data_IF_312000516844
#
_entry.id   IF_312000516844
#
_cell.length_a   1.000
_cell.length_b   1.000
_cell.length_c   1.000
_cell.angle_alpha   90.00
_cell.angle_beta   90.00
_cell.angle_gamma   90.00
#
_symmetry.space_group_name_H-M   'P 1'
#
loop_
_entity.id
_entity.type
_entity.pdbx_description
1 polymer ?
#
# COMPACT_ATOMS: atom_id res chain seq x y z
N UNK A 1 -0.39 17.88 28.64
CA UNK A 1 0.59 17.35 28.21
C UNK A 1 -0.10 15.97 27.43
N UNK A 2 0.36 16.20 26.71
CA UNK A 2 0.05 15.28 25.52
C UNK A 2 0.94 13.89 25.71
N UNK A 3 0.38 12.54 25.57
CA UNK A 3 1.33 11.51 26.11
C UNK A 3 2.03 10.47 24.48
N UNK A 4 2.70 10.61 23.87
CA UNK A 4 3.43 10.30 22.92
C UNK A 4 3.38 8.46 23.38
N UNK A 5 3.21 7.81 22.19
CA UNK A 5 3.40 6.15 22.12
C UNK A 5 4.20 5.39 20.98
N UNK A 6 4.78 4.99 21.44
CA UNK A 6 5.44 3.99 19.74
C UNK A 6 5.07 2.64 19.78
N UNK A 7 4.65 1.87 18.10
CA UNK A 7 4.34 0.60 18.32
C UNK A 7 5.65 0.03 18.69
N UNK A 8 6.70 -0.12 18.34
CA UNK A 8 8.37 -0.58 18.76
C UNK A 8 8.35 -0.44 20.25
N UNK A 9 7.84 0.40 20.86
CA UNK A 9 7.91 0.61 22.56
C UNK A 9 6.56 0.16 22.85
N UNK A 10 5.77 -1.09 22.99
CA UNK A 10 4.37 -0.98 23.39
C UNK A 10 3.94 -0.37 24.75
N UNK A 11 5.00 -1.20 25.69
CA UNK A 11 5.23 -0.90 27.11
C UNK A 11 5.57 0.49 27.72
N UNK A 12 6.03 1.30 27.12
CA UNK A 12 6.36 2.68 26.91
C UNK A 12 5.53 3.89 26.54
N UNK A 13 5.34 4.88 27.77
CA UNK A 13 4.89 5.99 27.33
C UNK A 13 6.01 7.29 27.37
N UNK A 14 5.99 8.08 26.70
CA UNK A 14 6.89 9.05 26.43
C UNK A 14 6.37 10.56 26.58
N UNK A 15 6.72 11.19 27.25
CA UNK A 15 6.78 12.62 28.12
C UNK A 15 6.49 13.73 27.23
N UNK A 16 7.48 13.32 26.33
CA UNK A 16 7.86 14.58 24.96
C UNK A 16 8.45 13.89 23.79
N UNK A 17 8.77 14.19 23.05
CA UNK A 17 9.05 14.12 21.40
C UNK A 17 10.57 13.56 21.57
N UNK A 18 11.44 14.48 22.32
CA UNK A 18 12.95 14.06 22.51
C UNK A 18 13.04 12.94 23.19
N UNK A 19 12.47 12.73 24.09
CA UNK A 19 11.92 11.36 24.98
C UNK A 19 12.22 9.83 24.12
N UNK A 20 11.43 10.46 23.41
CA UNK A 20 10.88 8.99 22.62
C UNK A 20 12.19 8.90 20.88
N UNK A 21 12.16 9.88 20.96
CA UNK A 21 13.54 10.02 19.82
C UNK A 21 14.63 9.83 20.22
N UNK A 22 15.26 9.85 21.74
CA UNK A 22 16.14 9.19 22.57
C UNK A 22 16.30 7.65 22.51
N UNK A 23 15.05 7.34 22.51
CA UNK A 23 14.34 5.64 22.44
C UNK A 23 14.45 5.12 21.01
N UNK A 24 14.21 5.78 19.89
CA UNK A 24 14.17 5.02 18.49
C UNK A 24 15.86 5.32 18.07
N UNK A 25 16.76 6.47 18.50
CA UNK A 25 17.98 6.46 17.91
C UNK A 25 19.10 5.17 19.05
N UNK A 26 18.57 5.32 20.14
CA UNK A 26 18.90 3.98 20.71
C UNK A 26 18.80 2.54 19.88
N UNK A 27 17.66 2.37 19.53
CA UNK A 27 16.97 1.01 19.18
C UNK A 27 17.22 1.22 17.56
N UNK A 28 17.23 2.06 16.50
CA UNK A 28 16.85 1.98 14.75
C UNK A 28 17.38 1.07 14.18
N UNK A 29 18.65 0.64 14.86
CA UNK A 29 19.52 -0.37 14.11
C UNK A 29 18.99 -1.64 14.41
N UNK A 30 18.81 -1.83 15.39
CA UNK A 30 18.21 -3.22 15.98
C UNK A 30 16.63 -3.30 15.06
N UNK A 31 15.76 -2.27 15.03
CA UNK A 31 14.09 -2.08 14.48
C UNK A 31 14.20 -2.51 12.65
N UNK A 32 15.26 -2.31 12.13
CA UNK A 32 16.06 -2.14 11.18
C UNK A 32 16.18 -3.64 10.58
N UNK A 33 16.77 -4.41 11.60
CA UNK A 33 17.60 -5.43 11.27
C UNK A 33 15.96 -6.59 11.72
N UNK A 34 15.44 -6.04 12.69
CA UNK A 34 14.47 -6.74 12.75
C UNK A 34 13.08 -7.13 11.63
N UNK A 35 12.90 -5.52 10.83
CA UNK A 35 12.60 -5.75 9.77
C UNK A 35 12.53 -6.64 8.27
N UNK A 36 14.19 -6.48 8.18
CA UNK A 36 14.67 -7.34 7.00
C UNK A 36 14.77 -8.68 7.56
N UNK A 37 14.77 -9.32 8.74
CA UNK A 37 14.66 -10.63 8.89
C UNK A 37 13.10 -11.09 8.85
N UNK A 38 12.17 -10.38 9.16
CA UNK A 38 11.09 -10.86 9.04
C UNK A 38 10.14 -10.90 7.89
N UNK A 39 9.11 -11.59 7.63
CA UNK A 39 8.31 -11.65 5.66
C UNK A 39 7.45 -10.66 6.31
N UNK A 40 7.06 -9.48 5.63
CA UNK A 40 6.23 -8.70 6.08
C UNK A 40 4.66 -8.91 4.94
N UNK A 41 3.65 -8.89 5.60
CA UNK A 41 2.56 -9.25 4.90
C UNK A 41 1.54 -8.25 5.71
N UNK A 42 0.59 -8.32 4.91
CA UNK A 42 -0.72 -6.70 4.83
C UNK A 42 -1.78 -7.62 6.16
N UNK A 43 -1.75 -8.87 6.84
CA UNK A 43 -2.88 -9.85 7.45
C UNK A 43 -2.91 -9.34 9.18
N UNK A 44 -2.26 -8.86 9.18
CA UNK A 44 -2.42 -7.71 10.87
C UNK A 44 -2.25 -6.37 10.40
N UNK A 45 -4.03 -5.99 10.90
CA UNK A 45 -4.42 -4.57 11.77
C UNK A 45 -4.63 -3.53 10.69
N UNK A 46 -5.91 -3.90 10.68
CA UNK A 46 -6.50 -2.55 9.82
C UNK A 46 -6.60 -1.23 10.02
N UNK A 47 -6.51 -0.17 9.08
CA UNK A 47 -7.25 0.65 8.91
C UNK A 47 -6.95 1.40 7.03
N UNK A 48 -7.86 0.53 6.70
CA UNK A 48 -7.99 1.05 4.85
C UNK A 48 -8.97 2.44 4.59
N UNK A 49 -8.47 3.10 4.72
CA UNK A 49 -9.60 3.98 3.67
C UNK A 49 -10.18 3.86 1.93
N UNK A 50 -11.62 3.14 2.32
CA UNK A 50 -12.28 2.71 1.35
C UNK A 50 -12.46 3.81 0.59
N UNK A 51 -12.03 3.73 -1.14
CA UNK A 51 -12.67 4.59 -1.87
C UNK A 51 -12.87 3.33 -2.96
N UNK A 52 -13.95 3.53 -3.69
CA UNK A 52 -14.46 2.90 -4.91
C UNK A 52 -12.98 3.25 -6.02
N UNK A 53 -12.75 2.33 -7.22
CA UNK A 53 -12.38 2.14 -8.07
C UNK A 53 -13.01 3.74 -9.08
N UNK A 54 -11.98 4.78 -9.37
CA UNK A 54 -12.32 5.71 -10.03
C UNK A 54 -13.05 5.47 -11.35
N UNK A 55 -14.05 5.87 -11.98
CA UNK A 55 -13.83 5.90 -13.58
C UNK A 55 -12.90 6.49 -14.45
N UNK A 56 -12.08 5.35 -15.26
CA UNK A 56 -10.56 5.71 -16.03
C UNK A 56 -11.10 6.48 -17.41
N UNK A 57 -11.94 6.79 -17.34
CA UNK A 57 -12.90 7.04 -18.99
C UNK A 57 -12.71 8.50 -18.67
N UNK A 58 -12.43 9.19 -17.66
CA UNK A 58 -12.71 10.19 -16.94
C UNK A 58 -11.75 10.97 -17.13
N UNK A 59 -10.19 9.83 -16.92
CA UNK A 59 -8.96 10.59 -16.63
C UNK A 59 -8.00 10.47 -18.01
N UNK A 60 -8.52 10.22 -19.24
CA UNK A 60 -7.89 9.80 -20.24
C UNK A 60 -6.65 11.05 -20.86
N UNK A 61 -7.16 12.25 -20.43
CA UNK A 61 -6.03 13.57 -21.21
C UNK A 61 -4.40 13.62 -20.54
N UNK A 62 -4.41 12.73 -19.57
CA UNK A 62 -2.70 12.37 -19.36
C UNK A 62 -2.22 10.85 -19.09
N UNK A 63 -2.70 10.37 -19.48
CA UNK A 63 -2.13 8.53 -19.17
C UNK A 63 -1.55 7.97 -20.24
N UNK A 64 -0.12 7.77 -20.05
CA UNK A 64 0.98 6.98 -20.98
C UNK A 64 0.52 5.24 -20.86
N UNK A 65 -1.00 5.42 -20.16
CA UNK A 65 -1.56 4.13 -18.93
C UNK A 65 -1.18 3.07 -19.86
N UNK A 66 -0.46 1.55 -18.79
CA UNK A 66 -1.14 0.31 -19.02
C UNK A 66 -2.30 0.31 -19.97
N UNK A 67 -2.15 -1.09 -20.88
CA UNK A 67 -3.01 -0.95 -22.04
C UNK A 67 -3.44 -1.98 -21.16
N UNK A 68 -4.60 -2.01 -20.71
CA UNK A 68 -5.55 -3.60 -20.00
C UNK A 68 -6.46 -3.88 -21.18
N UNK A 69 -6.00 -5.41 -21.27
CA UNK A 69 -6.71 -6.64 -22.42
C UNK A 69 -7.93 -6.54 -21.73
N UNK A 70 -8.87 -6.71 -21.91
CA UNK A 70 -9.71 -7.65 -21.59
C UNK A 70 -9.85 -8.90 -21.20
N UNK A 71 -8.61 -9.57 -21.64
CA UNK A 71 -8.37 -10.86 -21.51
C UNK A 71 -7.57 -11.39 -20.46
N UNK A 72 -7.67 -10.59 -19.55
CA UNK A 72 -6.33 -10.77 -18.32
C UNK A 72 -6.74 -9.71 -17.54
N UNK A 73 -6.64 -9.99 -16.02
CA UNK A 73 -6.93 -9.77 -15.12
C UNK A 73 -5.20 -8.57 -14.66
N UNK A 74 -5.63 -7.53 -14.12
CA UNK A 74 -3.98 -6.55 -13.62
C UNK A 74 -4.22 -6.40 -12.62
N UNK A 75 -3.54 -6.48 -11.33
CA UNK A 75 -3.75 -6.70 -9.94
C UNK A 75 -2.40 -5.75 -9.76
N UNK A 76 -2.87 -4.62 -9.23
CA UNK A 76 -1.64 -4.18 -8.05
C UNK A 76 -1.46 -4.43 -7.49
N UNK A 77 -0.51 -5.21 -6.40
CA UNK A 77 -0.26 -5.89 -5.18
C UNK A 77 0.23 -4.81 -4.61
N UNK A 78 1.13 -4.26 -4.69
CA UNK A 78 2.02 -3.32 -3.96
C UNK A 78 2.04 -1.70 -5.25
N UNK A 79 2.14 -0.66 -4.09
CA UNK A 79 2.19 0.45 -4.50
C UNK A 79 3.18 1.44 -3.94
N UNK A 80 3.58 2.25 -4.33
CA UNK A 80 4.82 3.18 -3.94
C UNK A 80 4.07 4.93 -3.11
N UNK A 81 5.21 5.30 -2.49
CA UNK A 81 4.50 6.69 -2.45
C UNK A 81 3.24 6.70 -1.38
N UNK A 82 2.87 5.64 -0.75
CA UNK A 82 1.94 5.38 0.84
C UNK A 82 2.53 5.46 2.18
N UNK A 83 2.32 6.09 3.06
CA UNK A 83 3.06 5.72 4.29
C UNK A 83 1.96 4.74 4.56
N UNK A 84 2.40 3.80 4.99
CA UNK A 84 1.49 2.52 5.04
C UNK A 84 1.33 2.21 6.61
N UNK A 85 0.15 1.26 7.22
CA UNK A 85 -0.10 1.04 8.65
C UNK A 85 0.99 0.55 9.18
N UNK A 86 2.29 0.20 8.39
CA UNK A 86 3.43 -0.26 9.27
C UNK A 86 4.32 1.11 9.41
N UNK A 87 4.44 1.96 8.99
CA UNK A 87 4.70 3.42 8.83
C UNK A 87 6.15 2.88 8.18
N UNK A 88 5.82 2.06 7.16
CA UNK A 88 6.92 2.21 5.64
C UNK A 88 6.36 2.77 4.88
N UNK A 89 7.18 3.55 4.24
CA UNK A 89 7.10 4.18 2.92
C UNK A 89 7.74 3.75 1.77
N UNK A 90 6.91 2.85 0.73
CA UNK A 90 8.19 1.96 -0.25
C UNK A 90 8.08 3.30 -1.36
N UNK A 91 9.14 3.06 -1.91
CA UNK A 91 9.42 4.24 -2.81
C UNK A 91 9.92 3.66 -4.43
N UNK A 92 9.78 4.62 -5.82
CA UNK A 92 9.26 4.02 -6.97
C UNK A 92 10.74 3.38 -7.08
N UNK A 93 11.51 1.75 -7.83
CA UNK A 93 11.81 1.48 -7.92
C UNK A 93 11.90 -0.08 -6.77
N UNK A 94 11.57 0.32 -6.10
CA UNK A 94 11.67 -0.93 -4.94
C UNK A 94 11.84 -2.35 -5.82
N UNK A 95 10.85 -2.59 -6.43
CA UNK A 95 10.67 -4.08 -7.27
C UNK A 95 11.38 -4.20 -8.41
N UNK A 96 12.41 -3.63 -8.75
CA UNK A 96 12.92 -3.70 -10.22
C UNK A 96 14.02 -4.79 -10.08
N UNK A 97 14.17 -5.44 -9.10
CA UNK A 97 15.32 -6.95 -9.33
C UNK A 97 14.29 -8.12 -8.80
N UNK A 98 13.30 -7.86 -8.11
CA UNK A 98 11.45 -8.45 -8.06
C UNK A 98 11.64 -9.04 -9.34
N UNK A 99 11.15 -8.00 -9.82
CA UNK A 99 10.38 -8.44 -11.49
C UNK A 99 11.34 -9.54 -12.58
N UNK A 100 12.66 -8.69 -12.45
CA UNK A 100 13.54 -9.64 -12.90
C UNK A 100 13.67 -11.08 -12.82
N UNK A 101 14.05 -11.52 -11.45
CA UNK A 101 14.64 -12.48 -10.98
C UNK A 101 13.66 -13.20 -10.14
N UNK A 102 12.32 -12.81 -9.88
CA UNK A 102 11.14 -13.42 -9.47
C UNK A 102 10.15 -13.95 -10.60
N UNK A 103 10.18 -13.62 -11.79
CA UNK A 103 9.04 -13.98 -12.75
C UNK A 103 8.77 -15.33 -13.03
N UNK A 104 7.70 -16.26 -13.12
CA UNK A 104 7.18 -17.15 -12.46
C UNK A 104 7.25 -18.26 -11.27
N UNK A 105 7.74 -17.40 -10.34
CA UNK A 105 8.39 -18.08 -8.93
C UNK A 105 6.93 -17.62 -7.69
N UNK A 106 6.59 -16.55 -7.99
CA UNK A 106 5.14 -16.22 -7.17
C UNK A 106 3.98 -16.66 -7.61
N UNK A 107 2.77 -17.29 -6.35
CA UNK A 107 1.76 -17.62 -6.75
C UNK A 107 0.80 -16.05 -6.64
N UNK A 108 -0.09 -16.07 -7.23
CA UNK A 108 -1.39 -15.43 -6.53
C UNK A 108 -2.74 -16.18 -5.59
N UNK A 109 -2.32 -15.93 -4.39
CA UNK A 109 -3.18 -16.75 -3.52
C UNK A 109 -4.59 -15.48 -2.96
N UNK A 110 -5.17 -16.45 -2.41
CA UNK A 110 -6.46 -15.49 -0.83
C UNK A 110 -5.24 -15.83 0.79
N UNK A 111 -5.48 -14.75 0.79
CA UNK A 111 -5.29 -14.79 2.21
C UNK A 111 -3.64 -14.82 3.11
N UNK A 112 -2.74 -14.59 1.67
CA UNK A 112 -1.42 -14.81 1.87
C UNK A 112 -1.52 -16.58 2.59
N UNK A 113 -2.52 -17.26 2.40
CA UNK A 113 -2.46 -18.55 2.71
C UNK A 113 -1.66 -19.23 1.86
N UNK A 114 -0.56 -20.04 1.92
CA UNK A 114 -0.05 -20.71 0.67
C UNK A 114 -0.40 -22.23 0.99
N UNK A 115 -1.90 -22.78 0.63
CA UNK A 115 -1.98 -24.09 0.32
C UNK A 115 -2.99 -24.35 -0.89
N UNK A 116 -3.27 -25.60 -1.00
CA UNK A 116 -3.74 -25.81 -2.60
C UNK A 116 -4.75 -25.14 -3.11
N UNK A 117 -5.80 -24.69 -1.57
CA UNK A 117 -7.29 -24.61 -2.12
C UNK A 117 -7.14 -23.29 -2.28
N UNK A 118 -6.17 -22.57 -1.75
CA UNK A 118 -6.64 -20.87 -1.73
C UNK A 118 -5.60 -20.58 -2.81
N UNK A 119 -5.24 -21.26 -3.28
CA UNK A 119 -3.99 -20.78 -5.02
C UNK A 119 -5.39 -20.10 -5.81
N UNK A 120 -5.10 -19.13 -6.34
CA UNK A 120 -5.54 -18.00 -7.30
C UNK A 120 -5.56 -18.45 -8.87
N UNK A 121 -4.12 -18.33 -8.90
CA UNK A 121 -3.39 -18.43 -9.76
C UNK A 121 -2.29 -19.08 -9.46
N UNK A 122 -1.26 -20.14 -10.67
CA UNK A 122 -0.42 -20.57 -10.70
C UNK A 122 0.61 -19.89 -11.47
N UNK A 123 1.91 -19.87 -10.47
CA UNK A 123 3.29 -18.96 -10.90
C UNK A 123 3.47 -18.67 -12.13
N UNK A 124 3.18 -20.06 -13.16
CA UNK A 124 3.71 -19.73 -14.30
C UNK A 124 2.60 -19.05 -15.32
N UNK A 125 1.56 -18.73 -14.76
CA UNK A 125 1.07 -18.10 -15.52
C UNK A 125 0.67 -16.29 -15.09
N UNK A 126 1.66 -16.12 -13.96
CA UNK A 126 1.90 -14.68 -13.82
C UNK A 126 3.04 -14.01 -14.87
N UNK A 127 2.43 -12.90 -15.24
CA UNK A 127 3.51 -11.95 -15.54
C UNK A 127 3.82 -10.64 -14.76
N UNK A 128 4.64 -10.31 -14.16
CA UNK A 128 4.63 -9.52 -13.12
C UNK A 128 6.14 -8.42 -14.05
N UNK A 129 5.63 -7.49 -13.62
CA UNK A 129 6.13 -5.88 -14.03
C UNK A 129 5.66 -4.58 -13.12
N UNK A 130 6.29 -3.42 -13.64
CA UNK A 130 5.94 -2.31 -12.75
C UNK A 130 5.42 -1.40 -13.92
N UNK A 131 4.18 -0.07 -13.37
CA UNK A 131 4.18 0.77 -13.90
C UNK A 131 3.50 1.64 -13.14
N UNK A 132 4.08 3.25 -13.87
CA UNK A 132 3.23 4.33 -12.98
C UNK A 132 2.23 4.51 -13.35
N UNK A 133 1.56 4.70 -12.43
CA UNK A 133 -0.24 4.94 -12.35
C UNK A 133 -0.66 5.81 -11.96
N UNK A 134 -1.48 6.90 -11.78
CA UNK A 134 -2.37 7.92 -11.21
C UNK A 134 -2.80 7.05 -10.26
N UNK A 135 -2.87 7.69 -8.45
CA UNK A 135 -3.24 6.96 -7.60
C UNK A 135 -5.06 7.12 -7.53
N UNK A 136 -5.77 7.57 -8.73
CA UNK A 136 -7.31 7.76 -9.13
C UNK A 136 -7.60 6.46 -9.73
N UNK A 137 -6.61 5.88 -10.53
CA UNK A 137 -6.60 4.48 -10.87
C UNK A 137 -7.07 3.20 -10.08
N UNK A 138 -6.93 3.59 -8.94
CA UNK A 138 -6.34 2.96 -7.79
C UNK A 138 -7.74 3.17 -6.37
N UNK A 139 -8.69 3.82 -7.09
CA UNK A 139 -9.64 4.46 -6.67
C UNK A 139 -9.26 5.68 -5.29
N UNK A 140 -8.14 5.76 -4.91
CA UNK A 140 -7.65 6.63 -4.27
C UNK A 140 -7.74 8.56 -4.82
N UNK A 141 -8.14 8.89 -3.81
CA UNK A 141 -8.34 10.25 -4.10
C UNK A 141 -6.77 10.91 -3.60
N UNK A 142 -6.06 11.02 -3.74
CA UNK A 142 -4.77 10.85 -4.02
C UNK A 142 -4.09 12.07 -4.88
N UNK A 143 -3.36 12.80 -4.41
CA UNK A 143 -2.58 13.50 -6.05
C UNK A 143 -1.38 13.17 -6.47
N UNK A 144 -1.17 12.82 -7.90
CA UNK A 144 -0.14 12.28 -8.43
C UNK A 144 -0.10 10.95 -8.97
N UNK A 145 0.90 10.30 -8.99
CA UNK A 145 1.36 9.06 -9.49
C UNK A 145 1.77 8.19 -8.16
N UNK A 146 2.04 6.60 -8.23
CA UNK A 146 2.34 5.51 -7.97
C UNK A 146 3.16 4.60 -9.17
N UNK A 147 4.40 3.81 -8.20
CA UNK A 147 4.83 2.69 -8.93
C UNK A 147 3.94 2.00 -8.60
N UNK A 148 3.37 0.50 -9.37
CA UNK A 148 2.49 0.17 -9.44
C UNK A 148 3.81 -1.62 -9.06
N UNK A 149 3.84 -2.38 -8.21
CA UNK A 149 3.82 -4.04 -8.43
C UNK A 149 2.55 -4.43 -9.35
N UNK A 150 2.86 -4.90 -10.43
CA UNK A 150 1.39 -5.70 -10.85
C UNK A 150 1.45 -7.03 -11.35
N UNK A 151 0.59 -7.58 -11.15
CA UNK A 151 0.58 -9.37 -11.55
C UNK A 151 -0.37 -9.13 -12.54
N UNK A 152 -0.25 -9.96 -13.98
CA UNK A 152 -0.61 -9.63 -15.02
C UNK A 152 -0.91 -11.37 -14.89
N UNK A 153 -2.67 -11.75 -14.85
CA UNK A 153 -2.90 -13.16 -15.08
C UNK A 153 -4.00 -13.27 -15.84
N UNK A 154 -3.72 -14.15 -17.29
CA UNK A 154 -5.07 -14.39 -18.05
C UNK A 154 -6.13 -14.95 -16.84
N UNK A 155 -7.67 -14.74 -17.61
CA UNK A 155 -9.10 -14.72 -17.02
C UNK A 155 -8.98 -16.72 -16.53
N UNK A 156 -8.59 -17.42 -17.85
CA UNK A 156 -8.95 -18.20 -18.39
C UNK A 156 -8.20 -19.17 -17.16
N UNK A 157 -6.95 -18.54 -16.65
CA UNK A 157 -6.08 -19.30 -15.63
C UNK A 157 -6.41 -18.73 -14.16
N UNK A 158 -7.38 -18.28 -13.70
CA UNK A 158 -8.21 -18.24 -12.22
C UNK A 158 -8.55 -19.22 -12.23
N UNK A 159 -8.33 -19.92 -10.99
CA UNK A 159 -9.00 -21.36 -10.79
C UNK A 159 -9.92 -21.11 -9.47
N UNK A 160 -9.79 -19.91 -8.78
CA UNK A 160 -10.30 -20.10 -7.35
C UNK A 160 -11.83 -19.05 -7.34
N UNK A 161 -12.71 -19.97 -7.83
CA UNK A 161 -14.17 -19.82 -8.37
C UNK A 161 -14.89 -18.38 -7.47
N UNK A 162 -14.30 -18.26 -5.95
CA UNK A 162 -15.12 -17.26 -5.43
C UNK A 162 -13.98 -15.94 -5.44
N UNK A 163 -12.67 -16.16 -5.68
CA UNK A 163 -11.61 -14.87 -6.17
C UNK A 163 -12.04 -14.60 -7.44
N UNK A 164 -12.23 -15.34 -8.42
CA UNK A 164 -13.15 -14.87 -9.82
C UNK A 164 -14.39 -14.02 -9.67
N UNK A 165 -14.92 -14.71 -8.75
CA UNK A 165 -16.40 -13.52 -8.50
C UNK A 165 -15.92 -11.97 -8.24
N UNK A 166 -15.21 -12.16 -7.28
CA UNK A 166 -14.89 -10.58 -6.89
C UNK A 166 -14.42 -9.74 -7.74
N UNK A 167 -13.15 -10.45 -8.72
CA UNK A 167 -12.70 -10.24 -9.62
C UNK A 167 -13.40 -9.35 -10.41
N UNK A 168 -14.63 -9.74 -10.84
CA UNK A 168 -15.29 -9.58 -12.08
C UNK A 168 -16.66 -8.57 -11.38
N UNK A 169 -16.97 -9.04 -10.28
CA UNK A 169 -18.03 -7.87 -9.49
C UNK A 169 -17.77 -6.77 -9.78
N UNK A 170 -16.72 -5.64 -9.22
CA UNK A 170 -16.55 -5.29 -9.12
C UNK A 170 -16.38 -4.86 -7.55
N UNK A 171 -16.07 -5.36 -7.09
CA UNK A 171 -16.57 -5.13 -5.50
C UNK A 171 -14.97 -5.09 -5.10
N UNK A 172 -14.80 -3.68 -4.29
CA UNK A 172 -13.58 -3.70 -3.55
C UNK A 172 -12.82 -4.66 -3.09
N UNK A 173 -11.67 -5.10 -3.69
CA UNK A 173 -10.62 -5.88 -3.14
C UNK A 173 -9.06 -5.24 -3.26
N UNK A 174 -8.44 -5.29 -2.15
CA UNK A 174 -7.51 -4.72 -1.99
C UNK A 174 -6.17 -6.13 -2.15
N UNK A 175 -5.51 -5.61 -2.34
CA UNK A 175 -4.11 -6.52 -2.47
C UNK A 175 -2.69 -6.61 -2.00
N UNK A 176 -2.40 -7.86 -1.72
CA UNK A 176 -0.81 -7.56 -0.77
C UNK A 176 -0.07 -8.16 -1.30
N UNK A 177 1.72 -8.04 -1.08
CA UNK A 177 2.64 -8.87 -1.63
C UNK A 177 3.52 -8.94 -0.21
N UNK A 178 3.09 -9.91 -0.53
CA UNK A 178 4.56 -10.94 0.40
C UNK A 178 5.72 -10.45 0.65
N UNK A 179 6.57 -9.99 1.36
CA UNK A 179 7.78 -9.68 0.85
C UNK A 179 8.95 -9.61 1.99
N UNK A 180 10.01 -9.45 1.68
CA UNK A 180 11.51 -9.16 2.79
C UNK A 180 12.18 -7.81 2.30
N UNK A 181 12.28 -7.33 3.31
CA UNK A 181 12.88 -5.44 3.35
C UNK A 181 14.24 -6.22 2.81
N UNK A 182 15.56 -5.72 1.88
CA UNK A 182 16.53 -5.66 1.41
C UNK A 182 17.41 -4.54 1.82
N UNK A 183 16.89 -3.21 1.41
CA UNK A 183 17.28 -2.14 1.73
C UNK A 183 16.17 -1.47 2.44
N UNK A 184 16.71 -0.47 3.73
CA UNK A 184 15.49 0.37 4.41
C UNK A 184 16.52 1.28 5.06
N UNK A 185 15.98 2.52 5.48
CA UNK A 185 16.65 3.54 6.26
C UNK A 185 15.58 3.92 7.01
N UNK A 186 15.80 4.39 8.16
CA UNK A 186 14.86 5.04 9.04
C UNK A 186 15.13 6.61 9.05
N UNK A 187 14.22 7.67 8.94
CA UNK A 187 13.73 8.61 8.74
C UNK A 187 13.10 9.57 10.42
N UNK A 188 13.80 9.68 10.86
CA UNK A 188 13.00 10.80 12.14
C UNK A 188 12.86 12.26 12.03
N UNK A 189 12.26 12.87 12.59
CA UNK A 189 11.83 14.33 12.64
C UNK A 189 12.50 15.24 13.64
N UNK A 190 14.14 14.83 14.22
CA UNK A 190 14.73 15.07 14.82
C UNK A 190 15.99 16.92 14.61
N UNK A 191 15.93 17.72 15.66
CA UNK A 191 16.47 18.53 15.47
C UNK A 191 18.00 18.72 15.86
N UNK A 192 17.99 16.89 16.95
CA UNK A 192 19.43 16.99 17.89
C UNK A 192 20.55 16.11 16.41
N UNK A 193 21.72 17.23 16.50
CA UNK A 193 23.02 16.91 16.18
C UNK A 193 23.33 15.40 15.74
N UNK A 194 23.02 14.74 16.73
CA UNK A 194 23.19 12.43 16.36
C UNK A 194 22.54 12.58 15.34
N UNK A 195 21.15 13.19 15.08
CA UNK A 195 19.90 12.33 14.54
C UNK A 195 20.27 13.15 12.83
N UNK A 196 21.12 14.48 12.57
CA UNK A 196 21.72 14.31 11.56
C UNK A 196 21.45 13.53 10.06
N UNK A 197 21.62 12.29 10.17
CA UNK A 197 21.29 11.60 9.30
C UNK A 197 20.17 10.88 8.95
N UNK A 198 19.30 10.96 10.11
CA UNK A 198 17.98 10.45 10.40
C UNK A 198 17.11 11.45 9.77
N UNK A 199 17.22 13.28 10.03
CA UNK A 199 17.01 13.87 9.80
C UNK A 199 16.54 14.41 7.98
N UNK A 200 17.79 14.12 7.39
CA UNK A 200 18.04 14.43 5.86
C UNK A 200 17.01 13.45 5.61
N UNK A 201 17.36 11.79 6.04
CA UNK A 201 16.25 11.28 5.02
C UNK A 201 14.46 11.53 5.41
N UNK A 202 14.52 12.32 6.46
CA UNK A 202 13.09 12.36 6.80
C UNK A 202 13.18 13.64 5.70
N UNK A 203 13.73 14.60 5.58
CA UNK A 203 13.34 15.99 4.80
C UNK A 203 13.09 15.55 3.34
N UNK A 204 14.48 14.61 2.72
CA UNK A 204 14.71 14.14 1.25
C UNK A 204 13.36 13.35 0.51
N UNK A 205 12.78 12.20 1.74
CA UNK A 205 11.42 11.57 1.32
C UNK A 205 10.15 11.96 2.10
N UNK A 206 9.93 12.93 2.45
CA UNK A 206 8.56 13.33 3.76
C UNK A 206 8.08 14.14 1.94
N UNK A 207 8.26 14.73 1.50
CA UNK A 207 7.69 15.17 0.04
C UNK A 207 7.26 13.95 -0.79
N UNK A 208 7.78 12.73 -0.67
CA UNK A 208 7.07 11.85 -1.46
C UNK A 208 5.69 10.86 -0.61
N UNK A 209 4.92 11.36 0.35
CA UNK A 209 4.21 10.46 0.59
C UNK A 209 3.21 11.16 0.40
N UNK A 210 2.10 10.55 -0.27
CA UNK A 210 0.81 11.19 -1.00
C UNK A 210 -0.18 11.55 0.51
N UNK A 211 -0.34 10.22 1.02
CA UNK A 211 -1.24 10.35 2.08
C UNK A 211 -0.80 11.53 3.09
N UNK A 212 -0.04 12.10 3.70
CA UNK A 212 0.35 13.04 4.60
C UNK A 212 -1.01 13.52 4.94
N UNK A 213 -2.15 14.70 4.38
CA UNK A 213 -2.94 14.63 4.90
C UNK A 213 -3.63 13.93 6.22
N UNK A 214 -3.55 12.50 5.94
CA UNK A 214 -4.29 11.53 6.94
C UNK A 214 -3.40 11.48 8.39
N UNK A 215 -2.37 11.81 8.30
CA UNK A 215 -1.78 12.30 9.43
C UNK A 215 -1.31 13.53 10.20
N UNK A 216 -1.78 13.72 11.49
CA UNK A 216 -1.48 14.83 12.21
C UNK A 216 -0.28 15.30 12.35
N UNK A 217 0.80 14.51 12.44
CA UNK A 217 2.31 14.67 12.67
C UNK A 217 3.13 12.76 12.47
N UNK A 218 3.73 13.62 11.57
CA UNK A 218 4.65 12.18 11.26
C UNK A 218 6.03 12.05 11.87
N UNK A 219 5.93 11.50 13.16
CA UNK A 219 7.13 11.75 14.00
C UNK A 219 8.77 11.02 13.17
N UNK A 220 8.41 10.09 12.58
CA UNK A 220 9.28 8.97 12.27
C UNK A 220 8.59 8.20 11.13
N UNK A 221 9.32 7.38 10.53
CA UNK A 221 8.78 6.27 9.12
C UNK A 221 10.17 5.43 8.75
N UNK A 222 10.22 4.45 8.31
CA UNK A 222 11.17 3.52 7.41
C UNK A 222 10.71 4.22 5.79
N UNK A 223 11.68 4.35 5.16
CA UNK A 223 12.23 4.37 3.87
C UNK A 223 12.52 3.19 3.31
N UNK A 224 11.24 2.03 2.68
CA UNK A 224 12.20 0.69 2.15
C UNK A 224 12.66 0.96 0.41
N UNK A 225 13.27 0.86 0.29
CA UNK A 225 14.09 1.12 -1.06
C UNK A 225 14.52 -0.15 -1.93
N UNK A 226 14.25 -1.39 -1.36
CA UNK A 226 14.42 -2.64 -2.22
C UNK A 226 13.85 -3.77 -1.04
N UNK A 227 13.15 -4.61 -1.89
CA UNK A 227 12.47 -5.32 -1.48
C UNK A 227 11.91 -6.70 -2.42
N UNK A 228 12.08 -7.93 -1.34
CA UNK A 228 11.94 -9.35 -2.44
C UNK A 228 10.82 -9.80 -2.45
N UNK A 229 9.76 -9.78 -3.27
CA UNK A 229 8.34 -10.67 -3.12
C UNK A 229 9.15 -11.72 -3.10
N UNK A 230 8.33 -12.65 -1.93
CA UNK A 230 8.67 -13.92 -1.48
C UNK A 230 7.27 -14.73 -1.89
N UNK A 231 7.41 -15.44 -2.56
CA UNK A 231 6.58 -17.15 -3.16
C UNK A 231 5.15 -17.02 -3.07
N UNK A 232 4.62 -15.47 -3.15
CA UNK A 232 3.39 -15.05 -3.29
C UNK A 232 2.68 -13.20 -3.27
N UNK A 233 2.11 -13.04 -4.18
CA UNK A 233 0.83 -12.03 -3.61
C UNK A 233 -0.02 -12.51 -3.37
N UNK A 234 -1.17 -11.36 -2.76
CA UNK A 234 -2.76 -11.95 -2.70
C UNK A 234 -3.82 -11.00 -2.28
N UNK A 235 -4.85 -11.61 -2.78
CA UNK A 235 -6.05 -10.98 -2.81
C UNK A 235 -6.21 -10.88 -1.42
N UNK A 236 -6.85 -9.96 -0.64
CA UNK A 236 -7.25 -9.51 0.66
C UNK A 236 -8.38 -8.80 0.91
N UNK A 237 -8.87 -8.64 1.66
CA UNK A 237 -10.25 -7.60 1.78
C UNK A 237 -9.65 -6.27 2.57
N UNK A 238 -8.62 -6.38 3.36
CA UNK A 238 -8.01 -5.31 4.12
C UNK A 238 -6.23 -5.66 3.62
N UNK A 239 -5.32 -4.49 2.84
CA UNK A 239 -4.12 -4.53 2.89
C UNK A 239 -3.66 -3.87 3.47
N UNK A 240 -2.19 -3.72 4.12
CA UNK A 240 -1.18 -2.34 4.63
C UNK A 240 -1.38 -1.41 4.20
N UNK A 241 -0.96 -1.45 2.37
CA UNK A 241 -1.20 -0.52 1.63
C UNK A 241 -2.68 -0.69 1.13
N UNK A 242 -3.41 0.36 1.50
CA UNK A 242 -5.01 0.80 0.55
C UNK A 242 -4.70 0.79 -0.70
N UNK A 243 -4.13 1.16 -1.47
CA UNK A 243 -3.74 1.93 -2.79
C UNK A 243 -3.28 0.94 -3.66
N UNK A 244 -4.00 -0.44 -3.27
CA UNK A 244 -3.85 -1.79 -4.48
C UNK A 244 -4.82 -2.47 -4.97
N UNK A 245 -5.29 -3.33 -5.56
CA UNK A 245 -6.41 -4.10 -5.98
C UNK A 245 -6.03 -3.98 -7.42
N UNK A 246 -7.11 -4.24 -7.90
CA UNK A 246 -7.75 -4.57 -9.55
C UNK A 246 -7.79 -3.37 -10.33
N UNK A 247 -6.92 -3.16 -11.30
CA UNK A 247 -6.91 -1.88 -12.34
C UNK A 247 -7.73 -2.43 -13.62
N UNK A 248 -9.03 -1.64 -13.73
CA UNK A 248 -9.59 -2.23 -14.67
C UNK A 248 -10.08 -0.94 -15.26
N UNK A 249 -10.26 -1.29 -16.77
CA UNK A 249 -10.90 -0.02 -17.76
C UNK A 249 -12.57 -0.08 -16.89
N UNK A 250 -13.05 1.20 -16.99
CA UNK A 250 -14.33 1.21 -17.01
C UNK A 250 -15.16 0.48 -18.18
N UNK A 251 -15.76 -0.24 -17.67
CA UNK A 251 -16.98 -0.81 -18.42
C UNK A 251 -18.61 0.28 -17.79
N UNK A 252 -19.13 0.87 -18.56
CA UNK A 252 -20.37 1.75 -18.01
C UNK A 252 -21.29 0.15 -16.90
N UNK A 253 -21.27 0.09 -15.66
CA UNK A 253 -21.93 -0.80 -15.37
C UNK A 253 -23.56 -0.15 -15.05
N UNK A 254 -24.52 -1.27 -16.18
CA UNK A 254 -25.84 -0.61 -16.27
C UNK A 254 -26.16 -0.80 -15.44
N UNK A 255 -26.40 0.60 -14.69
CA UNK A 255 -26.91 1.46 -13.42
C UNK A 255 -27.15 2.81 -13.82
N UNK A 256 -28.15 3.37 -15.04
CA UNK A 256 -28.33 4.46 -14.95
C UNK A 256 -30.26 4.80 -14.80
N UNK A 257 -30.89 5.60 -14.09
CA UNK A 257 -32.01 6.18 -13.96
C UNK A 257 -32.60 5.76 -13.17
N UNK A 258 -32.93 6.17 -11.46
CA UNK A 258 -33.06 7.70 -11.73
C UNK A 258 -32.45 8.88 -10.56
N UNK A 259 -32.33 10.02 -11.26
CA UNK A 259 -32.14 11.22 -10.82
C UNK A 259 -33.35 11.31 -9.90
N UNK A 260 -33.23 11.97 -8.42
CA UNK A 260 -33.41 13.12 -7.98
C UNK A 260 -33.29 13.30 -6.51
N UNK A 261 -32.34 14.13 -5.59
CA UNK A 261 -32.45 14.57 -5.40
C UNK A 261 -30.67 15.30 -4.94
N UNK A 262 -31.07 16.80 -5.01
CA UNK A 262 -29.92 17.66 -4.74
C UNK A 262 -29.14 17.69 -2.88
N UNK A 263 -28.25 17.29 -2.76
CA UNK A 263 -27.21 17.38 -1.65
C UNK A 263 -27.62 18.81 -0.51
N UNK A 264 -28.50 18.37 0.17
CA UNK A 264 -27.98 19.89 1.41
C UNK A 264 -26.46 19.83 1.44
N UNK A 265 -26.02 21.13 1.78
CA UNK A 265 -24.70 21.17 2.30
C UNK A 265 -24.10 20.93 3.73
N UNK A 266 -24.82 20.22 4.17
CA UNK A 266 -24.31 19.49 5.68
C UNK A 266 -23.97 18.22 5.90
N UNK A 267 -23.91 17.21 5.26
CA UNK A 267 -22.78 15.97 4.91
C UNK A 267 -21.63 16.10 4.53
N UNK A 268 -20.65 16.76 5.60
CA UNK A 268 -19.22 16.55 5.18
C UNK A 268 -19.21 15.49 6.07
N UNK A 269 -18.73 13.90 5.36
CA UNK A 269 -18.49 12.96 5.56
C UNK A 269 -17.03 13.36 6.85
N UNK A 270 -17.49 13.28 7.96
CA UNK A 270 -16.25 13.46 9.27
C UNK A 270 -15.16 12.53 8.33
N UNK A 271 -14.42 12.87 7.61
CA UNK A 271 -12.99 12.02 7.59
C UNK A 271 -12.63 11.80 8.97
N UNK A 272 -12.62 10.93 9.52
CA UNK A 272 -11.92 10.51 10.48
C UNK A 272 -10.17 10.96 10.48
N UNK A 273 -9.68 11.59 10.87
CA UNK A 273 -8.34 12.13 10.29
C UNK A 273 -7.75 10.71 11.46
N UNK A 274 -6.77 9.51 10.68
CA UNK A 274 -6.45 8.79 11.42
C UNK A 274 -5.56 9.66 12.26
N UNK A 275 -5.10 9.10 13.33
CA UNK A 275 -4.76 9.25 15.19
C UNK A 275 -3.77 8.15 15.08
N UNK A 276 -2.78 8.44 14.27
CA UNK A 276 -1.77 7.61 15.40
C UNK A 276 -1.13 8.71 16.73
N UNK A 277 -2.15 8.58 17.25
CA UNK A 277 -2.04 9.09 18.89
C UNK A 277 -3.06 9.15 19.34
N UNK A 278 -3.09 7.27 20.40
CA UNK A 278 -4.24 7.03 20.61
C UNK A 278 -4.10 8.30 21.89
N UNK A 279 -5.27 8.94 21.69
CA UNK A 279 -5.54 10.16 22.89
C UNK A 279 -7.28 9.47 23.17
N UNK A 280 -7.41 9.03 24.41
CA UNK A 280 -9.12 9.15 24.84
C UNK A 280 -9.08 10.31 24.95
#
# INVERSE_FOLDING_TARGET
MSILKSRYFPEKEFASKDALFADLRKNYNDLIAFKKAEIQKSCEKGLAVTCKSLDIDKLKQHVKALKVDSAYYYIAVNTTNILDSHEDLHIPGIWNKSVKEQQGQNYLVADHELCIDNVIVRKEYIEMFTAELPFAMLGKAYDGNTEALIYKVPKDKVIHSKAKEWLESGDDIEASVRMQYITILFAMDSNDPEDATLKKNYDEYLSQIANKADFEYILYYFIVKEAKNVRESSLVVFGSNPATGNIRNSEPGKSTLENKETPNPQDRSTVVKSNYYFTI
#
